data_IF_517850595096
#
_entry.id   IF_517850595096
#
_cell.length_a   1.000
_cell.length_b   1.000
_cell.length_c   1.000
_cell.angle_alpha   90.00
_cell.angle_beta   90.00
_cell.angle_gamma   90.00
#
_symmetry.space_group_name_H-M   'P 1'
#
loop_
_entity.id
_entity.type
_entity.pdbx_description
1 polymer ?
#
# COMPACT_ATOMS: atom_id res chain seq x y z
N UNK A 1 -23.23 30.57 -6.62
CA UNK A 1 -22.45 29.71 -5.80
C UNK A 1 -22.13 28.48 -5.16
N UNK A 2 -21.20 27.44 -5.24
CA UNK A 2 -21.86 25.98 -4.66
C UNK A 2 -20.96 25.67 -4.10
N UNK A 3 -20.63 25.31 -2.57
CA UNK A 3 -19.74 24.70 -2.74
C UNK A 3 -19.78 22.54 -1.99
N UNK A 4 -19.25 22.11 -2.55
CA UNK A 4 -19.17 20.96 -2.82
C UNK A 4 -18.20 20.17 -1.60
N UNK A 5 -18.52 19.43 -0.35
CA UNK A 5 -17.64 19.40 0.39
C UNK A 5 -17.99 17.50 0.82
N UNK A 6 -15.98 16.70 0.44
CA UNK A 6 -16.24 15.73 0.56
C UNK A 6 -15.56 15.04 1.71
N UNK A 7 -15.67 14.39 2.92
CA UNK A 7 -15.11 13.84 3.95
C UNK A 7 -15.37 12.31 4.34
N UNK A 8 -14.56 11.59 4.16
CA UNK A 8 -14.03 10.05 4.60
C UNK A 8 -14.20 9.97 6.16
N UNK A 9 -15.27 9.13 6.44
CA UNK A 9 -15.44 8.52 7.96
C UNK A 9 -14.48 7.62 8.71
N UNK A 10 -13.44 6.88 7.83
CA UNK A 10 -12.37 6.07 8.61
C UNK A 10 -11.03 6.63 7.70
N UNK A 11 -11.33 7.57 7.47
CA UNK A 11 -9.54 7.95 6.57
C UNK A 11 -9.50 7.67 5.65
N UNK A 12 -8.64 7.66 4.84
CA UNK A 12 -8.27 7.52 3.42
C UNK A 12 -7.32 5.96 2.68
N UNK A 13 -7.41 5.42 4.06
CA UNK A 13 -6.85 3.82 3.50
C UNK A 13 -8.01 3.04 3.49
N UNK A 14 -8.09 1.80 2.72
CA UNK A 14 -8.89 0.88 2.83
C UNK A 14 -8.26 0.15 2.34
N UNK A 15 -8.85 -1.27 3.26
CA UNK A 15 -8.13 -2.61 2.63
C UNK A 15 -9.24 -2.82 0.80
N UNK A 16 -8.22 -3.89 0.34
CA UNK A 16 -9.41 -4.29 -1.19
C UNK A 16 -10.66 -4.93 -0.44
N UNK A 17 -11.79 -4.80 -1.04
CA UNK A 17 -13.18 -6.11 -0.68
C UNK A 17 -13.52 -4.90 0.37
N UNK A 18 -13.06 -3.93 0.88
CA UNK A 18 -13.50 -3.36 2.19
C UNK A 18 -14.55 -2.04 1.57
N UNK A 19 -15.29 -1.40 1.94
CA UNK A 19 -16.70 -0.61 1.89
C UNK A 19 -16.09 0.56 2.52
N UNK A 20 -16.12 1.78 1.28
CA UNK A 20 -15.71 2.89 0.99
C UNK A 20 -16.79 3.72 1.68
N UNK A 21 -17.05 4.90 2.66
CA UNK A 21 -17.89 5.49 3.32
C UNK A 21 -17.34 7.01 2.93
N UNK A 22 -18.64 7.85 2.48
CA UNK A 22 -18.18 9.37 2.07
C UNK A 22 -19.43 9.80 2.57
N UNK A 23 -19.05 10.99 3.11
CA UNK A 23 -20.39 12.09 2.89
C UNK A 23 -19.89 12.82 2.45
N UNK A 24 -20.78 13.93 1.61
CA UNK A 24 -20.75 14.98 0.07
C UNK A 24 -21.96 15.74 0.54
N UNK A 25 -21.49 16.94 1.27
CA UNK A 25 -21.93 17.89 1.52
C UNK A 25 -21.98 18.90 0.29
N UNK A 26 -23.34 19.58 0.21
CA UNK A 26 -23.65 20.73 -1.27
C UNK A 26 -24.02 21.46 -0.08
N UNK A 27 -23.58 22.72 -0.31
CA UNK A 27 -23.67 24.11 -0.14
C UNK A 27 -23.90 25.16 -0.23
N UNK A 28 -24.86 26.05 -0.30
CA UNK A 28 -24.91 27.34 -0.79
C UNK A 28 -24.01 28.35 0.68
N UNK A 29 -22.91 28.82 -0.07
CA UNK A 29 -23.25 29.98 1.31
C UNK A 29 -23.64 31.34 0.99
N UNK A 30 -23.91 31.88 2.29
CA UNK A 30 -24.67 33.22 2.81
C UNK A 30 -24.58 34.13 1.56
N UNK A 31 -25.83 34.55 0.87
CA UNK A 31 -25.43 35.72 0.05
C UNK A 31 -24.79 37.02 1.03
N UNK A 32 -23.60 37.86 0.88
CA UNK A 32 -23.31 38.96 1.50
C UNK A 32 -24.82 40.10 1.33
N UNK A 33 -24.85 40.78 2.55
CA UNK A 33 -25.96 41.79 2.65
C UNK A 33 -25.68 42.49 1.59
N UNK A 34 -25.43 43.05 0.72
CA UNK A 34 -25.75 43.90 -0.55
C UNK A 34 -25.74 43.57 -1.78
N UNK A 35 -25.93 42.55 -1.91
CA UNK A 35 -27.00 41.68 -3.14
C UNK A 35 -28.55 41.36 -2.87
N UNK A 36 -29.39 42.81 -2.96
CA UNK A 36 -31.10 42.63 -3.66
C UNK A 36 -30.96 41.46 -4.51
N UNK A 37 -31.56 40.59 -4.51
CA UNK A 37 -32.54 39.49 -5.09
C UNK A 37 -33.83 40.32 -5.63
N UNK A 38 -33.52 40.44 -7.03
CA UNK A 38 -34.60 41.04 -7.86
C UNK A 38 -36.05 40.17 -8.02
N UNK A 39 -35.58 38.55 -8.00
CA UNK A 39 -36.48 37.78 -8.05
C UNK A 39 -36.37 36.41 -7.38
N UNK A 40 -37.47 35.73 -7.07
CA UNK A 40 -37.63 34.52 -5.23
C UNK A 40 -36.70 33.66 -6.67
N UNK A 41 -36.83 33.66 -8.32
CA UNK A 41 -36.06 32.63 -8.74
C UNK A 41 -33.58 32.75 -8.20
N UNK A 42 -33.60 33.85 -8.33
CA UNK A 42 -32.29 34.26 -8.24
C UNK A 42 -32.03 34.18 -6.83
N UNK A 43 -32.15 33.62 -6.31
CA UNK A 43 -32.19 33.49 -4.78
C UNK A 43 -31.79 32.05 -4.37
N UNK A 44 -32.21 31.30 -5.39
CA UNK A 44 -31.43 29.58 -5.03
C UNK A 44 -30.62 29.48 -6.40
N UNK A 45 -29.39 28.49 -5.84
CA UNK A 45 -29.28 27.78 -6.67
C UNK A 45 -29.47 26.52 -7.32
N UNK A 46 -29.60 25.77 -8.22
CA UNK A 46 -29.95 24.48 -8.96
C UNK A 46 -29.45 23.83 -9.38
N UNK A 47 -28.82 22.77 -8.69
CA UNK A 47 -27.98 21.42 -9.44
C UNK A 47 -28.77 20.28 -10.28
N UNK A 48 -28.38 20.26 -11.33
CA UNK A 48 -29.65 18.94 -12.09
C UNK A 48 -28.55 17.44 -12.06
N UNK A 49 -27.72 17.28 -11.59
CA UNK A 49 -27.31 15.84 -10.76
C UNK A 49 -26.40 15.89 -10.11
N UNK A 50 -25.90 15.36 -9.04
CA UNK A 50 -25.02 14.73 -8.77
C UNK A 50 -24.37 12.92 -8.96
N UNK A 51 -23.21 12.59 -9.12
CA UNK A 51 -23.17 11.42 -8.99
C UNK A 51 -21.66 10.97 -8.10
N UNK A 52 -21.62 9.94 -7.93
CA UNK A 52 -20.27 9.40 -7.36
C UNK A 52 -19.78 7.75 -7.66
N UNK A 53 -18.65 7.54 -7.55
CA UNK A 53 -18.39 6.59 -8.26
C UNK A 53 -16.55 6.14 -7.43
N UNK A 54 -16.36 4.98 -7.58
CA UNK A 54 -14.81 4.67 -7.01
C UNK A 54 -14.03 4.44 -8.88
N UNK A 55 -12.81 5.19 -8.90
CA UNK A 55 -11.76 4.68 -10.19
C UNK A 55 -10.41 4.18 -9.58
N UNK A 56 -10.30 2.88 -10.09
CA UNK A 56 -8.52 2.90 -10.38
C UNK A 56 -8.05 3.17 -11.72
N UNK A 57 -7.07 3.84 -11.78
CA UNK A 57 -6.19 4.59 -12.75
C UNK A 57 -4.98 4.17 -12.97
N UNK A 58 -4.62 3.58 -14.29
CA UNK A 58 -3.28 2.56 -14.43
C UNK A 58 -2.71 3.46 -15.09
N UNK A 59 -1.81 3.96 -14.94
CA UNK A 59 -0.32 4.86 -15.81
C UNK A 59 0.65 3.92 -16.12
N UNK A 60 1.26 3.39 -17.16
CA UNK A 60 2.58 2.83 -17.32
C UNK A 60 3.62 3.69 -17.72
N UNK A 61 4.70 3.67 -17.94
CA UNK A 61 5.55 4.42 -18.41
C UNK A 61 5.18 3.76 -20.00
N UNK A 62 5.62 4.65 -20.66
CA UNK A 62 5.39 4.92 -22.93
C UNK A 62 5.90 4.08 -23.29
N UNK A 63 6.92 2.96 -22.75
CA UNK A 63 7.29 1.65 -23.59
C UNK A 63 6.51 0.52 -23.45
N UNK A 64 5.70 0.29 -22.05
CA UNK A 64 4.22 -0.46 -22.07
C UNK A 64 3.26 -0.03 -22.11
N UNK A 65 2.69 0.93 -22.46
CA UNK A 65 1.80 1.62 -23.02
C UNK A 65 1.04 1.62 -24.90
N UNK A 66 2.43 1.19 -25.79
CA UNK A 66 2.35 0.72 -26.69
C UNK A 66 1.55 -0.43 -27.64
N UNK A 67 1.71 -1.78 -26.37
CA UNK A 67 1.29 -2.73 -26.35
C UNK A 67 0.15 -2.71 -26.20
N UNK A 68 -0.55 -1.97 -25.62
CA UNK A 68 -2.28 -2.63 -24.98
C UNK A 68 -2.97 -1.68 -25.62
N UNK A 69 -3.16 -0.94 -26.69
CA UNK A 69 -4.02 -0.21 -27.45
C UNK A 69 -4.69 -1.48 -28.32
N UNK A 70 -4.28 -2.78 -28.50
CA UNK A 70 -5.12 -3.77 -28.50
C UNK A 70 -6.21 -4.41 -27.98
N UNK A 71 -5.48 -4.99 -26.88
CA UNK A 71 -6.92 -5.58 -25.95
C UNK A 71 -7.37 -4.79 -24.91
N UNK A 72 -8.84 -4.89 -24.85
CA UNK A 72 -9.30 -4.29 -23.69
C UNK A 72 -9.40 -2.80 -23.12
N UNK A 73 -10.32 -1.73 -23.76
CA UNK A 73 -10.89 -0.98 -22.91
C UNK A 73 -12.32 -1.47 -22.38
N UNK A 74 -12.36 -2.06 -21.14
CA UNK A 74 -13.87 -2.12 -21.04
C UNK A 74 -14.65 -0.99 -21.39
N UNK A 75 -15.49 -1.81 -21.90
CA UNK A 75 -16.96 -1.33 -22.35
C UNK A 75 -17.52 -0.82 -21.50
N UNK A 76 -17.17 0.47 -21.16
CA UNK A 76 -18.54 1.45 -20.22
C UNK A 76 -18.96 2.09 -21.43
N UNK A 77 -20.37 1.64 -21.69
CA UNK A 77 -21.05 2.15 -22.27
C UNK A 77 -21.02 4.13 -22.13
N UNK A 78 -20.85 4.60 -23.21
CA UNK A 78 -21.08 6.09 -22.87
C UNK A 78 -22.31 6.78 -23.01
N UNK A 79 -23.00 6.63 -21.37
CA UNK A 79 -23.80 7.24 -20.79
C UNK A 79 -23.41 8.56 -19.86
N UNK A 80 -24.37 9.61 -20.44
CA UNK A 80 -24.05 10.97 -19.82
C UNK A 80 -23.22 11.08 -18.41
N UNK A 81 -23.73 10.08 -17.67
CA UNK A 81 -22.81 10.40 -16.54
C UNK A 81 -21.99 9.31 -15.86
N UNK A 82 -21.33 8.56 -17.36
CA UNK A 82 -19.68 7.87 -17.20
C UNK A 82 -18.56 9.69 -17.13
N UNK A 83 -18.51 9.43 -16.03
CA UNK A 83 -17.23 10.93 -15.90
C UNK A 83 -16.06 10.24 -16.66
N UNK A 84 -16.34 10.73 -17.66
CA UNK A 84 -14.90 10.79 -18.52
C UNK A 84 -13.56 12.02 -17.56
N UNK A 85 -12.85 10.80 -17.26
CA UNK A 85 -11.57 11.68 -16.62
C UNK A 85 -10.42 11.79 -17.45
N UNK A 86 -10.41 13.02 -17.56
CA UNK A 86 -9.08 13.58 -18.09
C UNK A 86 -7.68 13.74 -17.26
N UNK A 87 -7.68 12.48 -16.91
CA UNK A 87 -6.53 12.03 -16.12
C UNK A 87 -5.61 11.39 -17.33
N UNK A 88 -4.14 10.98 -17.37
CA UNK A 88 -3.72 10.68 -18.17
C UNK A 88 -2.86 9.50 -17.79
N UNK A 89 -4.17 8.16 -18.31
CA UNK A 89 -3.85 7.16 -17.51
C UNK A 89 -5.16 6.38 -17.58
N UNK A 90 -4.84 4.48 -18.25
CA UNK A 90 -6.20 3.79 -18.57
C UNK A 90 -7.22 3.41 -17.02
N UNK A 91 -8.60 3.49 -17.35
CA UNK A 91 -9.29 3.06 -15.83
C UNK A 91 -9.14 1.46 -15.95
N UNK A 92 -8.67 1.04 -15.48
CA UNK A 92 -8.46 -0.62 -14.87
C UNK A 92 -9.97 -1.09 -14.29
N UNK A 93 -10.62 -0.19 -13.38
CA UNK A 93 -11.84 -0.33 -12.44
C UNK A 93 -12.63 0.83 -12.46
N UNK A 94 -13.57 0.35 -12.92
CA UNK A 94 -14.60 1.23 -12.47
C UNK A 94 -15.80 0.80 -12.25
N UNK A 95 -16.51 1.05 -10.50
CA UNK A 95 -17.97 0.96 -9.90
C UNK A 95 -18.74 1.56 -10.50
N UNK A 96 -19.75 0.74 -10.56
CA UNK A 96 -20.88 1.44 -10.86
C UNK A 96 -21.49 3.15 -10.50
N UNK A 97 -21.77 3.67 -11.48
CA UNK A 97 -22.32 5.73 -10.74
C UNK A 97 -23.35 5.75 -9.59
N UNK A 98 -23.24 5.82 -8.55
CA UNK A 98 -24.32 6.01 -7.52
C UNK A 98 -24.91 7.48 -7.87
N UNK A 99 -26.35 7.45 -7.72
CA UNK A 99 -26.72 9.20 -8.33
C UNK A 99 -26.85 9.21 -6.68
N UNK A 100 -26.74 10.28 -6.69
CA UNK A 100 -26.51 10.91 -5.40
C UNK A 100 -27.80 11.69 -5.08
N UNK A 101 -28.61 12.83 -5.97
CA UNK A 101 -29.69 13.43 -6.60
C UNK A 101 -29.95 13.74 -8.00
N UNK A 102 -30.83 13.94 -8.31
CA UNK A 102 -31.26 14.77 -10.12
C UNK A 102 -31.97 15.57 -10.05
N UNK A 103 -32.15 16.61 -9.26
CA UNK A 103 -32.25 18.08 -9.27
C UNK A 103 -32.14 18.29 -7.56
N UNK A 104 -31.35 19.22 -7.02
CA UNK A 104 -31.43 19.59 -6.14
C UNK A 104 -31.27 21.25 -5.63
N UNK A 105 -32.27 22.03 -5.68
CA UNK A 105 -32.26 23.83 -5.13
C UNK A 105 -32.08 23.64 -3.71
N UNK A 106 -30.97 25.06 -3.67
CA UNK A 106 -30.28 24.99 -2.05
C UNK A 106 -30.49 26.69 -2.02
N UNK A 107 -31.18 27.39 -1.21
CA UNK A 107 -31.55 28.54 -0.65
C UNK A 107 -30.10 29.08 0.29
N UNK A 108 -29.42 30.39 0.19
CA UNK A 108 -28.21 30.74 0.93
C UNK A 108 -28.51 30.57 2.25
N UNK A 109 -27.10 29.90 2.50
CA UNK A 109 -26.71 29.27 3.75
C UNK A 109 -27.28 27.98 3.59
N UNK A 110 -28.07 27.10 3.22
CA UNK A 110 -28.07 25.99 3.13
C UNK A 110 -27.27 24.96 2.64
N UNK A 111 -27.08 23.54 3.71
CA UNK A 111 -26.52 22.74 3.22
C UNK A 111 -27.32 21.60 3.19
N UNK A 112 -26.87 20.15 1.99
CA UNK A 112 -27.80 19.14 2.40
C UNK A 112 -26.68 17.92 1.99
N UNK A 113 -26.50 17.03 2.84
CA UNK A 113 -25.64 16.01 3.13
C UNK A 113 -25.71 14.85 2.49
N UNK A 114 -25.71 14.12 1.50
CA UNK A 114 -25.45 12.88 1.56
C UNK A 114 -24.69 12.07 1.80
N UNK A 115 -25.03 10.38 2.09
CA UNK A 115 -24.04 9.41 2.20
C UNK A 115 -23.28 8.64 0.89
N UNK A 116 -22.26 8.56 0.48
CA UNK A 116 -21.82 7.54 -0.10
C UNK A 116 -21.65 6.08 0.30
N UNK A 117 -21.95 4.88 0.08
CA UNK A 117 -21.27 3.97 0.63
C UNK A 117 -20.98 2.74 -0.42
N UNK A 118 -19.94 2.29 -0.59
CA UNK A 118 -19.83 1.16 -1.84
C UNK A 118 -18.45 1.01 -1.49
N UNK A 119 -18.99 -0.72 -1.70
CA UNK A 119 -17.61 -1.60 -1.94
C UNK A 119 -16.57 -1.56 -2.72
N UNK A 120 -15.11 -1.84 -2.25
CA UNK A 120 -13.89 -1.79 -3.17
C UNK A 120 -14.48 -3.35 -3.87
N UNK A 121 -13.96 -3.39 -5.00
CA UNK A 121 -13.69 -5.14 -5.36
C UNK A 121 -12.48 -5.54 -4.97
N UNK A 122 -12.49 -6.73 -4.49
CA UNK A 122 -11.68 -7.66 -4.09
C UNK A 122 -10.50 -8.27 -5.07
N UNK A 123 -10.81 -8.07 -6.49
CA UNK A 123 -10.43 -8.94 -7.53
C UNK A 123 -8.84 -8.19 -8.56
N UNK A 124 -8.97 -6.93 -7.83
CA UNK A 124 -8.58 -5.59 -8.55
C UNK A 124 -6.75 -4.97 -7.98
N UNK A 125 -5.81 -4.51 -8.66
CA UNK A 125 -4.81 -3.83 -8.44
C UNK A 125 -4.70 -3.10 -6.96
N UNK A 126 -4.37 -3.57 -6.06
CA UNK A 126 -3.82 -2.54 -4.79
C UNK A 126 -3.05 -1.32 -5.47
N UNK A 127 -3.28 -0.01 -4.33
CA UNK A 127 -2.78 1.14 -4.78
C UNK A 127 -1.26 0.90 -4.91
N UNK A 128 -0.45 1.48 -5.65
CA UNK A 128 1.01 0.61 -5.83
C UNK A 128 1.19 2.44 -6.97
N UNK A 129 2.84 2.94 -6.83
CA UNK A 129 3.45 3.72 -7.03
C UNK A 129 4.70 3.34 -7.45
N UNK A 130 5.26 2.63 -8.50
CA UNK A 130 6.46 2.07 -8.63
C UNK A 130 7.17 2.94 -9.59
N UNK A 131 8.01 2.05 -10.21
CA UNK A 131 8.87 2.91 -11.37
C UNK A 131 8.19 2.45 -13.36
N UNK A 132 7.65 1.34 -12.82
CA UNK A 132 6.91 0.81 -14.09
C UNK A 132 5.58 0.83 -14.28
N UNK A 133 4.71 0.86 -13.78
CA UNK A 133 3.14 1.07 -13.57
C UNK A 133 3.35 2.00 -12.01
N UNK A 134 1.93 2.97 -11.91
CA UNK A 134 1.19 3.39 -11.16
C UNK A 134 -0.35 3.03 -11.15
N UNK A 135 -0.82 2.48 -9.79
CA UNK A 135 -2.55 2.09 -9.60
C UNK A 135 -2.65 3.38 -8.39
N UNK A 136 -3.64 4.41 -9.29
CA UNK A 136 -4.29 5.30 -8.27
C UNK A 136 -5.72 4.86 -8.30
N UNK A 137 -6.62 4.92 -6.68
CA UNK A 137 -7.60 4.88 -6.41
C UNK A 137 -8.03 6.61 -6.25
N UNK A 138 -9.40 7.09 -6.80
CA UNK A 138 -10.49 8.31 -6.69
C UNK A 138 -11.27 7.83 -6.47
N UNK A 139 -12.05 8.14 -5.54
CA UNK A 139 -13.84 8.40 -5.79
C UNK A 139 -13.94 10.06 -6.10
N UNK A 140 -14.87 9.86 -6.94
CA UNK A 140 -15.29 10.71 -8.03
C UNK A 140 -16.41 11.19 -8.53
N UNK A 141 -16.26 12.20 -7.93
CA UNK A 141 -17.86 13.14 -7.75
C UNK A 141 -18.26 14.03 -8.73
N UNK A 142 -19.28 13.60 -10.05
CA UNK A 142 -19.71 14.12 -10.58
C UNK A 142 -20.87 15.20 -10.22
N UNK A 143 -20.48 16.58 -10.70
CA UNK A 143 -22.03 17.17 -10.25
C UNK A 143 -22.03 18.30 -11.54
N UNK A 144 -23.11 18.46 -11.57
CA UNK A 144 -23.34 19.85 -12.68
C UNK A 144 -24.83 20.79 -12.11
N UNK A 145 -24.19 22.36 -12.08
CA UNK A 145 -24.90 23.12 -11.82
C UNK A 145 -25.48 23.42 -12.90
N UNK A 146 -27.05 23.93 -13.39
CA UNK A 146 -27.73 24.33 -14.19
C UNK A 146 -27.04 25.41 -15.43
N UNK A 147 -27.27 25.18 -16.66
CA UNK A 147 -26.23 26.09 -17.36
C UNK A 147 -25.10 26.17 -17.32
N UNK A 148 -24.16 24.74 -16.92
CA UNK A 148 -23.14 25.08 -15.93
C UNK A 148 -22.26 23.63 -16.76
N UNK A 149 -21.13 23.75 -17.15
CA UNK A 149 -20.25 22.32 -17.61
C UNK A 149 -20.11 21.59 -15.95
N UNK A 150 -20.38 20.54 -16.03
CA UNK A 150 -19.82 19.03 -14.90
C UNK A 150 -18.65 19.71 -14.54
N UNK A 151 -18.64 19.67 -13.03
CA UNK A 151 -17.17 19.45 -12.23
C UNK A 151 -16.85 18.40 -11.85
N UNK A 152 -16.02 18.18 -11.32
CA UNK A 152 -15.43 16.89 -10.67
C UNK A 152 -14.69 17.43 -9.51
N UNK A 153 -15.17 16.51 -8.40
CA UNK A 153 -14.50 16.32 -6.76
C UNK A 153 -13.57 15.11 -6.88
N UNK A 154 -12.22 15.12 -7.01
CA UNK A 154 -11.53 13.78 -6.79
C UNK A 154 -11.30 13.64 -5.77
N UNK A 155 -11.67 12.33 -5.08
CA UNK A 155 -11.34 12.61 -3.21
C UNK A 155 -9.94 10.89 -3.51
N UNK A 156 -8.80 11.41 -3.26
CA UNK A 156 -7.64 10.12 -3.11
C UNK A 156 -7.61 9.50 -2.29
N UNK A 157 -8.08 7.88 -2.66
CA UNK A 157 -7.69 6.73 -1.40
C UNK A 157 -6.33 5.95 -1.93
N UNK A 158 -6.01 5.65 -0.73
CA UNK A 158 -5.13 4.24 -0.89
C UNK A 158 -5.35 2.69 -0.43
N UNK A 159 -5.69 1.95 -1.18
CA UNK A 159 -6.03 0.34 -1.16
C UNK A 159 -5.05 -0.27 -1.25
N UNK A 160 -5.19 -1.04 -0.04
CA UNK A 160 -3.85 -1.77 0.39
C UNK A 160 -4.51 -3.51 -0.03
N UNK A 161 -3.55 -4.23 -0.72
CA UNK A 161 -3.97 -5.67 -0.91
C UNK A 161 -4.30 -6.48 0.57
N UNK A 162 -5.58 -7.14 0.24
CA UNK A 162 -5.44 -8.06 1.07
C UNK A 162 -5.26 -9.25 1.13
N UNK A 163 -4.65 -10.35 2.10
CA UNK A 163 -3.62 -11.54 1.68
C UNK A 163 -5.19 -12.72 1.86
N UNK A 164 -5.36 -12.96 0.89
CA UNK A 164 -6.52 -14.30 0.51
C UNK A 164 -5.56 -15.32 1.14
N UNK A 165 -4.50 -15.55 1.33
CA UNK A 165 -3.51 -16.58 1.83
C UNK A 165 -4.25 -17.28 3.27
N UNK A 166 -5.50 -17.98 2.84
CA UNK A 166 -6.10 -18.75 4.64
C UNK A 166 -7.47 -18.44 4.41
N UNK A 167 -8.14 -17.38 3.72
CA UNK A 167 -10.04 -17.64 3.67
C UNK A 167 -10.34 -19.00 3.13
N UNK A 168 -10.21 -19.34 2.45
CA UNK A 168 -10.66 -20.66 1.32
C UNK A 168 -9.99 -21.64 2.26
N UNK A 169 -9.65 -21.61 3.13
CA UNK A 169 -8.75 -23.23 4.00
C UNK A 169 -9.22 -22.74 5.49
N UNK A 170 -9.51 -22.03 5.74
CA UNK A 170 -10.18 -21.65 7.29
C UNK A 170 -11.41 -21.33 7.34
N UNK A 171 -11.71 -21.12 6.44
CA UNK A 171 -13.71 -21.03 6.41
C UNK A 171 -14.61 -22.72 6.37
N UNK A 172 -13.67 -23.87 6.48
CA UNK A 172 -13.49 -24.99 6.60
C UNK A 172 -13.06 -25.47 8.03
N UNK A 173 -12.22 -24.50 8.79
CA UNK A 173 -11.77 -24.88 10.34
C UNK A 173 -12.65 -23.93 11.44
N UNK A 174 -12.81 -22.72 10.63
CA UNK A 174 -13.61 -22.02 12.22
C UNK A 174 -14.74 -22.02 12.13
N UNK A 175 -15.73 -22.63 11.21
CA UNK A 175 -17.08 -22.53 11.43
C UNK A 175 -17.85 -24.13 11.51
N UNK A 176 -16.86 -25.39 11.78
CA UNK A 176 -17.51 -26.55 12.04
C UNK A 176 -17.34 -27.10 13.48
N UNK A 177 -16.55 -26.82 14.01
CA UNK A 177 -16.14 -27.51 15.78
C UNK A 177 -15.91 -26.65 16.99
N UNK A 178 -16.37 -25.20 16.65
CA UNK A 178 -15.85 -24.37 17.93
C UNK A 178 -16.96 -23.62 18.24
N UNK A 179 -17.99 -23.34 17.11
CA UNK A 179 -19.53 -22.51 18.00
C UNK A 179 -20.35 -23.48 18.50
N UNK A 180 -20.23 -24.84 18.41
CA UNK A 180 -21.38 -25.84 18.94
C UNK A 180 -20.58 -26.15 19.89
N UNK A 181 -19.38 -26.13 20.74
CA UNK A 181 -18.55 -26.33 21.99
C UNK A 181 -18.62 -25.41 23.17
N UNK A 182 -18.66 -24.20 23.01
CA UNK A 182 -18.76 -22.99 23.70
C UNK A 182 -19.91 -22.86 24.46
N UNK A 183 -19.63 -23.34 26.59
CA UNK A 183 -20.37 -22.63 27.23
C UNK A 183 -21.18 -21.82 26.39
N UNK A 184 -22.53 -21.52 26.34
CA UNK A 184 -23.08 -20.07 26.39
C UNK A 184 -23.40 -19.68 27.47
N UNK A 185 -22.12 -19.11 27.76
CA UNK A 185 -22.70 -18.20 28.74
C UNK A 185 -23.50 -16.96 28.82
N UNK A 186 -24.29 -16.49 29.66
CA UNK A 186 -25.62 -15.84 29.10
C UNK A 186 -25.14 -14.18 29.74
N UNK A 187 -24.06 -13.85 29.96
CA UNK A 187 -23.13 -12.56 30.24
C UNK A 187 -22.48 -12.26 29.69
N UNK A 188 -21.88 -12.89 28.23
CA UNK A 188 -20.91 -12.57 27.08
C UNK A 188 -21.91 -11.70 26.53
N UNK A 189 -21.77 -10.86 26.20
CA UNK A 189 -22.79 -9.51 25.00
C UNK A 189 -22.31 -10.54 23.74
N UNK A 190 -24.14 -10.05 23.20
CA UNK A 190 -24.04 -11.04 21.98
C UNK A 190 -22.47 -10.39 20.95
N UNK A 191 -21.59 -11.25 20.50
CA UNK A 191 -20.30 -11.23 19.91
C UNK A 191 -21.18 -10.40 18.86
N UNK A 192 -20.23 -9.05 18.81
CA UNK A 192 -20.68 -8.66 17.36
C UNK A 192 -19.97 -9.22 16.39
N UNK A 193 -20.98 -9.82 14.97
CA UNK A 193 -20.65 -10.40 14.07
C UNK A 193 -19.22 -10.19 13.64
N UNK A 194 -17.88 -10.62 13.72
CA UNK A 194 -16.67 -10.25 13.36
C UNK A 194 -16.86 -10.47 12.05
N UNK A 195 -16.23 -8.90 11.23
CA UNK A 195 -16.36 -8.63 10.28
C UNK A 195 -15.47 -10.01 9.37
N UNK A 196 -15.39 -10.09 8.35
CA UNK A 196 -14.85 -10.83 7.42
C UNK A 196 -13.20 -10.38 7.46
N UNK A 197 -12.97 -8.71 7.55
CA UNK A 197 -11.71 -8.11 7.62
C UNK A 197 -11.22 -8.09 8.96
N UNK A 198 -11.85 -8.57 10.06
CA UNK A 198 -11.53 -8.47 11.27
C UNK A 198 -10.76 -10.02 11.52
N UNK A 199 -11.54 -10.89 10.66
CA UNK A 199 -10.78 -11.86 10.66
C UNK A 199 -9.36 -12.55 9.89
N UNK A 200 -9.30 -11.57 8.61
CA UNK A 200 -8.23 -11.52 8.12
C UNK A 200 -7.27 -10.92 8.58
N UNK A 201 -7.82 -9.72 9.02
CA UNK A 201 -6.74 -9.31 10.12
C UNK A 201 -5.87 -9.76 11.25
N UNK A 202 -7.01 -10.73 11.58
CA UNK A 202 -6.32 -11.44 12.92
C UNK A 202 -5.63 -12.38 11.70
N UNK A 203 -6.00 -13.03 11.49
CA UNK A 203 -4.69 -14.42 10.26
C UNK A 203 -3.70 -13.86 10.32
N UNK A 204 -3.75 -12.63 9.65
CA UNK A 204 -2.37 -11.53 9.15
C UNK A 204 -1.57 -11.33 11.00
N UNK A 205 -2.31 -11.34 11.96
CA UNK A 205 -1.44 -10.97 12.92
C UNK A 205 -0.92 -12.38 13.24
N UNK A 206 -1.36 -13.34 13.00
CA UNK A 206 -1.09 -14.65 13.49
C UNK A 206 0.04 -15.05 12.81
N UNK A 207 0.12 -14.71 11.44
CA UNK A 207 1.21 -14.92 10.33
C UNK A 207 1.91 -14.94 10.92
N UNK A 208 2.32 -13.58 10.67
CA UNK A 208 3.41 -12.40 10.88
C UNK A 208 3.97 -12.39 12.57
N UNK A 209 2.87 -13.08 14.16
CA UNK A 209 3.44 -13.17 15.23
C UNK A 209 3.95 -14.25 15.17
N UNK A 210 4.24 -15.60 14.23
CA UNK A 210 4.99 -16.86 14.44
C UNK A 210 6.83 -16.19 14.50
N UNK A 211 7.35 -16.53 15.17
CA UNK A 211 8.70 -16.92 15.17
C UNK A 211 9.64 -18.27 14.74
N UNK A 212 9.85 -17.72 13.90
CA UNK A 212 10.78 -19.45 13.20
C UNK A 212 12.26 -18.84 12.19
N UNK A 213 13.13 -18.94 13.27
CA UNK A 213 14.06 -18.67 13.27
C UNK A 213 14.63 -19.58 12.14
N UNK A 214 15.06 -18.97 10.82
CA UNK A 214 15.92 -19.54 9.60
C UNK A 214 17.49 -19.17 9.80
N UNK A 215 18.38 -20.10 9.76
CA UNK A 215 19.42 -20.35 9.42
C UNK A 215 20.02 -20.35 8.22
N UNK A 216 20.57 -19.24 7.39
CA UNK A 216 21.40 -19.37 6.53
C UNK A 216 22.90 -19.14 6.50
N UNK A 217 23.36 -20.50 5.67
CA UNK A 217 25.27 -20.90 5.92
C UNK A 217 25.68 -19.45 4.19
N UNK A 218 26.13 -18.39 4.16
CA UNK A 218 26.59 -17.75 3.30
C UNK A 218 27.95 -18.07 2.90
N UNK A 219 28.11 -18.05 1.71
CA UNK A 219 29.62 -18.76 1.42
C UNK A 219 30.12 -18.13 0.45
N UNK A 220 31.33 -17.69 -0.37
CA UNK A 220 31.71 -17.28 -1.28
C UNK A 220 32.65 -18.54 -2.06
N UNK A 221 33.51 -18.50 -2.82
CA UNK A 221 34.26 -19.79 -3.73
C UNK A 221 35.78 -19.54 -2.55
N UNK A 222 35.81 -18.66 -1.95
CA UNK A 222 37.02 -18.77 -0.86
C UNK A 222 36.60 -19.43 0.34
N UNK A 223 34.99 -19.73 0.29
CA UNK A 223 34.71 -20.51 1.68
C UNK A 223 33.56 -19.30 2.74
N UNK A 224 33.44 -19.88 3.65
CA UNK A 224 32.25 -19.45 4.07
C UNK A 224 32.90 -18.04 4.96
N UNK A 225 31.36 -17.19 4.49
CA UNK A 225 31.80 -15.49 5.25
C UNK A 225 31.06 -15.39 6.17
N UNK A 226 29.35 -16.05 6.00
CA UNK A 226 28.63 -15.62 7.26
C UNK A 226 28.16 -16.37 7.99
N UNK A 227 27.10 -16.62 9.07
CA UNK A 227 25.81 -17.44 9.38
C UNK A 227 24.70 -16.33 9.57
N UNK A 228 23.66 -16.21 8.57
CA UNK A 228 23.05 -15.23 8.64
C UNK A 228 21.20 -16.15 9.54
N UNK A 229 20.89 -15.15 10.65
CA UNK A 229 19.65 -15.83 11.35
C UNK A 229 18.50 -14.76 11.27
N UNK A 230 17.78 -15.17 10.67
CA UNK A 230 16.26 -14.29 10.32
C UNK A 230 15.12 -15.21 11.21
N UNK A 231 14.62 -14.14 12.24
CA UNK A 231 14.05 -14.29 13.23
C UNK A 231 12.28 -15.02 12.92
N UNK A 232 12.31 -14.39 11.69
CA UNK A 232 11.11 -14.45 10.56
C UNK A 232 11.07 -14.28 9.40
N UNK A 233 10.22 -15.10 8.52
CA UNK A 233 10.18 -14.85 7.55
C UNK A 233 8.57 -13.94 6.52
N UNK A 234 7.69 -13.40 7.35
CA UNK A 234 7.13 -12.98 7.49
C UNK A 234 6.51 -11.57 8.12
N UNK A 235 6.29 -10.26 7.64
CA UNK A 235 6.19 -9.27 8.29
C UNK A 235 5.13 -8.20 7.49
N UNK A 236 4.69 -7.54 8.71
CA UNK A 236 3.33 -6.21 8.08
C UNK A 236 4.42 -5.04 8.21
N UNK A 237 3.61 -4.20 7.59
CA UNK A 237 3.72 -2.97 7.45
C UNK A 237 4.25 -2.28 8.67
N UNK A 238 5.48 -1.66 8.54
CA UNK A 238 5.72 -0.45 10.16
C UNK A 238 6.24 -1.69 11.11
N UNK A 239 6.59 -2.87 10.84
CA UNK A 239 8.12 -4.03 11.48
C UNK A 239 9.26 -3.75 11.45
N UNK A 240 10.14 -3.66 12.08
CA UNK A 240 11.42 -4.34 11.98
C UNK A 240 11.83 -4.99 11.67
N UNK A 241 12.53 -5.57 10.37
CA UNK A 241 13.37 -6.58 10.25
C UNK A 241 14.54 -6.78 11.24
N UNK A 242 14.40 -7.70 12.26
CA UNK A 242 15.75 -8.35 12.97
C UNK A 242 16.32 -9.25 12.30
N UNK A 243 17.76 -9.38 12.41
CA UNK A 243 18.52 -10.69 12.19
C UNK A 243 19.64 -10.66 12.53
N UNK A 244 20.58 -11.78 12.64
CA UNK A 244 22.03 -11.84 13.61
C UNK A 244 22.88 -12.11 12.45
N UNK A 245 23.68 -11.71 12.34
CA UNK A 245 25.09 -12.10 11.31
C UNK A 245 26.11 -13.01 12.80
N UNK A 246 26.67 -14.22 12.81
CA UNK A 246 27.04 -14.94 12.97
C UNK A 246 28.58 -15.45 12.08
N UNK A 247 30.12 -14.70 12.67
CA UNK A 247 31.08 -14.40 12.25
C UNK A 247 31.80 -15.60 12.53
N UNK A 248 31.55 -16.60 13.61
CA UNK A 248 32.50 -17.82 14.26
C UNK A 248 32.59 -18.40 13.39
N UNK A 249 31.99 -19.21 12.62
CA UNK A 249 31.80 -20.11 11.79
C UNK A 249 32.58 -19.63 10.46
N UNK A 250 33.23 -18.43 10.48
CA UNK A 250 33.78 -18.01 8.80
C UNK A 250 35.25 -18.23 8.63
N UNK A 251 35.31 -18.69 7.41
CA UNK A 251 36.33 -18.87 6.83
C UNK A 251 37.17 -18.12 6.38
N UNK A 252 36.34 -17.42 5.68
CA UNK A 252 36.80 -15.71 5.03
C UNK A 252 36.35 -14.76 6.16
N UNK A 253 37.50 -13.55 5.98
CA UNK A 253 36.97 -12.39 6.54
C UNK A 253 36.42 -11.26 6.00
N UNK A 254 34.98 -11.58 6.59
CA UNK A 254 34.19 -10.58 6.41
C UNK A 254 34.28 -8.76 6.95
N UNK A 255 34.81 -7.92 6.09
CA UNK A 255 35.45 -6.13 6.77
C UNK A 255 33.94 -5.62 7.06
N UNK A 256 32.49 -5.43 5.98
CA UNK A 256 31.63 -4.58 5.79
C UNK A 256 30.71 -5.42 5.15
N UNK A 257 29.78 -5.22 5.77
CA UNK A 257 28.23 -5.75 5.75
C UNK A 257 27.48 -4.88 5.49
N UNK A 258 26.59 -4.59 4.20
CA UNK A 258 25.26 -3.97 4.07
C UNK A 258 24.27 -5.01 3.60
N UNK A 259 23.03 -4.48 4.54
CA UNK A 259 21.78 -5.26 4.11
C UNK A 259 20.61 -4.28 3.85
N UNK A 260 19.62 -4.62 2.60
CA UNK A 260 19.04 -3.12 2.14
C UNK A 260 17.71 -4.32 1.76
N UNK A 261 16.46 -3.70 2.56
CA UNK A 261 15.34 -3.88 1.72
C UNK A 261 14.90 -3.18 0.48
N UNK A 262 14.69 -4.18 -0.34
CA UNK A 262 14.62 -3.98 -1.76
C UNK A 262 13.09 -4.23 -1.92
N UNK A 263 12.69 -3.86 -3.05
CA UNK A 263 11.64 -4.01 -3.97
C UNK A 263 11.49 -4.50 -5.41
N UNK A 264 11.17 -5.21 -5.67
CA UNK A 264 11.49 -5.88 -7.13
C UNK A 264 10.11 -5.66 -7.83
N UNK A 265 9.50 -5.19 -8.77
CA UNK A 265 8.90 -4.93 -9.95
C UNK A 265 9.44 -5.31 -11.07
N UNK A 266 8.42 -6.53 -11.64
CA UNK A 266 8.99 -7.68 -12.66
C UNK A 266 7.86 -7.47 -13.66
N UNK A 267 7.64 -7.33 -14.58
CA UNK A 267 6.81 -7.16 -15.48
C UNK A 267 6.38 -8.49 -16.11
N UNK A 268 5.17 -8.82 -16.47
CA UNK A 268 4.61 -9.89 -16.67
C UNK A 268 4.26 -10.62 -18.09
N UNK A 269 4.92 -9.35 -18.82
CA UNK A 269 4.30 -9.29 -20.55
C UNK A 269 6.18 -10.35 -20.69
N UNK A 270 6.01 -11.49 -21.48
CA UNK A 270 6.88 -11.96 -22.17
C UNK A 270 7.83 -11.18 -23.10
N UNK A 271 7.11 -10.75 -23.86
CA UNK A 271 7.83 -9.53 -24.73
C UNK A 271 8.60 -8.30 -24.27
N UNK A 272 8.12 -8.46 -23.21
CA UNK A 272 9.11 -6.76 -22.26
C UNK A 272 9.41 -7.17 -21.00
N UNK A 273 10.23 -8.39 -20.67
CA UNK A 273 10.32 -8.72 -19.54
C UNK A 273 11.23 -7.39 -18.97
N UNK A 274 10.98 -6.38 -18.22
CA UNK A 274 12.00 -5.80 -17.34
C UNK A 274 11.67 -5.51 -15.87
N UNK A 275 12.37 -5.37 -14.87
CA UNK A 275 13.03 -5.74 -13.54
C UNK A 275 13.24 -4.18 -13.27
N UNK A 276 12.62 -3.54 -12.44
CA UNK A 276 13.18 -2.73 -11.37
C UNK A 276 12.82 -3.06 -10.26
N UNK A 277 14.30 -2.22 -9.14
CA UNK A 277 14.49 -2.20 -8.07
C UNK A 277 14.35 -1.12 -7.38
N UNK A 278 13.99 -1.20 -6.40
CA UNK A 278 13.60 -0.05 -5.88
C UNK A 278 14.05 -0.23 -4.15
N UNK A 279 14.88 0.60 -3.69
CA UNK A 279 15.48 0.32 -2.07
C UNK A 279 15.08 1.29 -1.15
N UNK A 280 14.01 0.62 -0.03
CA UNK A 280 13.77 1.26 1.00
C UNK A 280 14.42 1.86 2.32
N UNK A 281 15.14 1.08 2.78
CA UNK A 281 16.00 0.82 3.94
C UNK A 281 17.50 -0.01 3.74
N UNK A 282 18.01 0.95 4.35
CA UNK A 282 19.58 0.28 4.34
C UNK A 282 20.29 0.43 5.66
N UNK A 283 20.87 -0.47 5.87
CA UNK A 283 21.93 -0.82 6.95
C UNK A 283 23.14 -1.39 6.85
N UNK A 284 24.09 -0.58 7.22
CA UNK A 284 25.72 -0.92 6.70
C UNK A 284 26.11 -0.84 7.81
N UNK A 285 26.99 -1.82 8.42
CA UNK A 285 28.33 -1.83 9.31
C UNK A 285 30.07 -2.60 8.70
N UNK A 286 30.67 -2.05 9.24
CA UNK A 286 32.24 -2.66 9.19
C UNK A 286 32.33 -3.13 10.26
N UNK A 287 32.50 -4.10 10.18
CA UNK A 287 32.34 -5.74 10.79
C UNK A 287 33.59 -6.84 11.31
N UNK A 288 34.50 -6.01 10.70
CA UNK A 288 35.88 -6.80 10.73
C UNK A 288 36.85 -6.82 12.30
N UNK A 289 36.58 -7.90 12.78
CA UNK A 289 37.21 -8.54 13.91
C UNK A 289 36.01 -8.62 15.07
N UNK A 290 34.83 -8.57 14.41
CA UNK A 290 33.16 -8.72 15.44
C UNK A 290 32.89 -10.65 15.12
N UNK A 291 32.71 -10.89 15.98
CA UNK A 291 32.33 -12.21 16.16
C UNK A 291 30.86 -12.18 16.09
N UNK A 292 29.91 -11.57 16.38
CA UNK A 292 28.44 -11.35 15.91
C UNK A 292 27.85 -9.86 15.93
N UNK A 293 27.02 -9.58 15.18
CA UNK A 293 26.24 -8.30 15.21
C UNK A 293 25.26 -8.40 14.29
N UNK A 294 24.09 -7.82 14.74
CA UNK A 294 23.20 -7.85 14.67
C UNK A 294 22.26 -6.41 13.55
N UNK A 295 21.39 -6.86 12.82
CA UNK A 295 20.84 -6.04 11.35
C UNK A 295 19.32 -5.80 12.16
N UNK A 296 18.94 -4.50 11.85
CA UNK A 296 17.49 -3.65 12.25
C UNK A 296 16.84 -2.88 10.78
N UNK A 297 16.17 -3.25 10.10
CA UNK A 297 15.74 -2.50 8.77
C UNK A 297 14.28 -2.45 8.80
N UNK A 298 13.88 -1.19 9.44
CA UNK A 298 12.31 -0.59 9.60
C UNK A 298 11.32 -1.02 8.30
N UNK A 299 10.70 -1.06 8.26
CA UNK A 299 9.14 -1.68 6.92
C UNK A 299 8.93 -0.10 7.04
N UNK A 300 9.10 1.25 6.05
CA UNK A 300 7.94 1.71 6.26
C UNK A 300 6.87 1.85 6.17
N UNK A 301 6.29 2.44 6.66
CA UNK A 301 4.07 2.23 6.56
C UNK A 301 3.58 2.60 5.43
N UNK A 302 4.17 3.19 4.21
CA UNK A 302 3.52 4.10 3.21
C UNK A 302 4.08 3.02 2.01
N UNK A 303 4.80 1.84 2.20
CA UNK A 303 5.21 0.55 0.56
C UNK A 303 3.87 0.25 0.63
N UNK A 304 3.98 -0.49 -0.59
CA UNK A 304 2.90 -1.39 -0.97
C UNK A 304 3.28 -3.07 -0.43
N UNK A 305 2.47 -3.88 -0.07
CA UNK A 305 2.88 -5.46 -0.20
C UNK A 305 2.82 -5.96 -1.20
N UNK A 306 3.43 -7.27 -1.35
CA UNK A 306 3.81 -7.65 -2.67
C UNK A 306 1.97 -7.75 -2.93
N UNK A 307 2.04 -8.04 -4.58
CA UNK A 307 1.20 -7.83 -4.97
C UNK A 307 1.06 -8.67 -6.67
N UNK A 308 0.19 -9.38 -7.49
CA UNK A 308 0.72 -9.76 -8.40
C UNK A 308 -0.18 -9.25 -9.61
N UNK A 309 -0.16 -8.67 -10.71
CA UNK A 309 -1.20 -8.59 -11.75
C UNK A 309 -0.86 -8.59 -13.02
N UNK A 310 -1.39 -9.02 -14.02
CA UNK A 310 -1.34 -9.43 -15.72
C UNK A 310 -0.76 -8.72 -15.79
N UNK A 311 -0.01 -7.39 -15.59
CA UNK A 311 0.85 -6.17 -15.95
C UNK A 311 2.76 -6.34 -15.12
N UNK A 312 2.14 -6.34 -13.96
CA UNK A 312 3.40 -6.65 -13.01
C UNK A 312 2.97 -7.27 -11.62
N UNK A 313 4.31 -7.92 -11.29
CA UNK A 313 4.60 -8.69 -10.28
C UNK A 313 5.36 -7.74 -9.23
N UNK A 314 4.84 -7.45 -8.22
CA UNK A 314 5.86 -7.12 -6.93
C UNK A 314 6.06 -8.01 -5.87
N UNK A 315 7.66 -8.15 -5.81
CA UNK A 315 8.11 -8.79 -4.73
C UNK A 315 8.86 -8.24 -3.54
N UNK A 316 8.88 -8.43 -2.66
CA UNK A 316 10.26 -8.04 -1.95
C UNK A 316 11.30 -9.20 -1.28
N UNK A 317 12.61 -8.81 -0.57
CA UNK A 317 13.89 -8.86 -1.01
C UNK A 317 14.69 -8.29 -0.14
N UNK A 318 15.18 -8.96 1.19
CA UNK A 318 16.17 -8.52 1.65
C UNK A 318 17.93 -9.08 1.08
N UNK A 319 18.42 -8.02 0.66
CA UNK A 319 19.73 -7.76 -0.10
C UNK A 319 20.78 -7.25 0.04
N UNK A 320 22.13 -8.02 0.05
CA UNK A 320 22.96 -8.53 1.15
C UNK A 320 24.01 -8.16 0.56
N UNK A 321 24.93 -6.90 0.27
CA UNK A 321 26.07 -6.37 0.06
C UNK A 321 27.45 -7.40 1.28
N UNK A 322 28.22 -7.73 1.13
CA UNK A 322 29.64 -8.39 1.78
C UNK A 322 30.67 -7.78 1.12
N UNK A 323 31.61 -7.65 2.18
CA UNK A 323 32.93 -6.87 1.54
C UNK A 323 33.99 -7.91 2.20
N UNK A 324 34.15 -8.81 1.69
CA UNK A 324 35.32 -9.86 2.36
C UNK A 324 36.51 -9.47 1.85
N UNK A 325 37.96 -9.83 2.92
CA UNK A 325 39.15 -9.70 2.34
C UNK A 325 39.57 -11.30 1.94
N UNK A 326 40.47 -11.16 0.82
CA UNK A 326 41.24 -11.92 -0.14
C UNK A 326 42.36 -12.35 0.66
N UNK A 327 42.92 -11.28 1.63
CA UNK A 327 44.27 -12.02 2.22
C UNK A 327 44.08 -12.58 3.86
N UNK A 328 44.38 -13.96 3.63
CA UNK A 328 44.47 -15.14 4.28
C UNK A 328 45.32 -14.69 5.52
N UNK A 329 46.05 -13.93 5.34
CA UNK A 329 47.37 -13.56 6.84
C UNK A 329 46.75 -12.22 7.57
N UNK A 330 45.58 -12.05 7.50
CA UNK A 330 44.93 -10.58 8.24
C UNK A 330 45.54 -10.91 10.14
N UNK A 331 46.14 -10.51 10.79
CA UNK A 331 46.05 -10.74 11.90
C UNK A 331 44.90 -10.01 12.64
N UNK A 332 43.99 -10.62 13.49
CA UNK A 332 42.80 -10.48 13.98
C UNK A 332 42.74 -9.93 15.50
N UNK A 333 42.35 -9.06 15.78
CA UNK A 333 42.33 -8.70 17.15
C UNK A 333 41.51 -9.87 17.70
N UNK A 334 42.74 -10.13 18.69
CA UNK A 334 42.19 -10.68 20.31
C UNK A 334 42.28 -10.62 21.09
N UNK A 335 41.25 -10.82 22.18
CA UNK A 335 41.30 -10.38 23.79
C UNK A 335 42.25 -9.93 24.76
N UNK A 336 44.30 -10.29 24.15
CA UNK A 336 44.76 -9.98 25.01
C UNK A 336 45.40 -8.91 23.76
N UNK A 337 45.42 -8.12 23.38
CA UNK A 337 45.73 -7.55 22.11
C UNK A 337 45.54 -5.69 22.52
N UNK A 338 46.37 -5.59 22.90
CA UNK A 338 46.05 -4.24 23.69
C UNK A 338 46.48 -2.97 22.52
N UNK A 339 47.10 -3.61 21.25
CA UNK A 339 47.96 -2.50 20.15
C UNK A 339 47.18 -2.89 19.09
N UNK A 340 46.01 -4.13 18.54
CA UNK A 340 45.56 -3.92 17.48
C UNK A 340 45.38 -2.22 16.41
N UNK A 341 45.81 -2.21 15.45
CA UNK A 341 45.54 -1.24 14.50
C UNK A 341 45.11 -2.16 12.99
N UNK A 342 44.06 -1.63 12.68
CA UNK A 342 43.23 -1.95 11.24
C UNK A 342 44.36 -1.83 10.37
N UNK A 343 44.58 -2.68 9.25
CA UNK A 343 45.89 -2.30 8.19
C UNK A 343 45.16 -1.02 7.20
N UNK A 344 46.06 -0.42 7.10
CA UNK A 344 45.82 0.93 6.44
C UNK A 344 45.17 0.81 4.72
N UNK A 345 45.70 -0.56 4.29
CA UNK A 345 44.87 -1.09 3.09
C UNK A 345 44.78 -2.29 3.24
N UNK A 346 43.26 -2.55 2.35
CA UNK A 346 42.69 -4.18 2.41
C UNK A 346 42.80 -4.64 0.86
N UNK A 347 43.18 -5.55 0.83
CA UNK A 347 42.44 -6.41 -0.66
C UNK A 347 41.35 -7.06 -0.28
N UNK A 348 40.44 -6.33 -0.95
CA UNK A 348 38.48 -6.51 -0.91
C UNK A 348 38.20 -7.30 -2.25
N UNK A 349 37.54 -7.97 -2.09
CA UNK A 349 36.17 -9.03 -2.96
C UNK A 349 34.67 -8.41 -2.54
N UNK A 350 33.74 -8.17 -2.86
CA UNK A 350 32.56 -8.10 -2.81
C UNK A 350 31.38 -9.10 -3.36
N UNK A 351 30.54 -9.56 -2.56
CA UNK A 351 29.82 -10.38 -3.06
C UNK A 351 28.44 -10.11 -2.49
N UNK A 352 27.47 -10.53 -2.95
CA UNK A 352 25.51 -10.48 -3.21
C UNK A 352 25.16 -11.31 -2.82
N UNK A 353 24.39 -11.09 -1.75
CA UNK A 353 23.31 -12.38 -1.68
C UNK A 353 21.84 -11.62 -1.70
N UNK A 354 21.37 -12.29 -2.04
CA UNK A 354 19.45 -12.09 -1.60
C UNK A 354 18.73 -13.31 -1.04
N UNK A 355 17.37 -12.52 -0.05
CA UNK A 355 16.57 -13.93 0.53
C UNK A 355 15.41 -13.08 0.52
N UNK A 356 13.98 -13.57 -0.22
CA UNK A 356 12.81 -13.19 -0.45
C UNK A 356 12.45 -13.15 0.82
N UNK A 357 11.45 -12.31 1.08
CA UNK A 357 10.69 -12.03 2.44
C UNK A 357 9.08 -12.23 1.89
N UNK A 358 8.43 -12.46 2.68
CA UNK A 358 6.79 -11.67 2.67
C UNK A 358 6.55 -10.75 3.54
N UNK A 359 5.87 -9.53 2.92
CA UNK A 359 5.64 -8.60 3.10
C UNK A 359 3.71 -8.36 3.02
N UNK A 360 3.14 -7.96 4.06
CA UNK A 360 1.68 -8.21 4.24
C UNK A 360 1.28 -6.43 4.61
N UNK A 361 -0.10 -6.47 4.52
CA UNK A 361 -1.01 -4.98 4.98
C UNK A 361 -0.96 -5.02 6.09
N UNK A 362 -0.84 -3.94 7.39
CA UNK A 362 -1.60 -3.57 8.48
C UNK A 362 -2.64 -3.28 8.10
N UNK A 363 -3.36 -2.73 9.42
CA UNK A 363 -4.42 -2.02 9.85
C UNK A 363 -4.43 -0.68 8.64
N UNK A 364 -5.61 -0.36 8.19
CA UNK A 364 -5.33 0.36 7.38
C UNK A 364 -5.57 1.96 8.26
N UNK A 365 -6.11 2.12 9.73
CA UNK A 365 -6.07 3.34 10.62
C UNK A 365 -4.62 3.60 10.69
N UNK A 366 -3.48 2.48 11.20
CA UNK A 366 -2.41 2.82 11.54
C UNK A 366 -1.47 3.28 10.25
N UNK A 367 -1.79 2.88 8.78
CA UNK A 367 -1.29 3.72 7.85
C UNK A 367 -1.39 4.78 7.56
N UNK A 368 -3.27 5.41 7.48
CA UNK A 368 -3.59 6.60 7.82
C UNK A 368 -2.58 7.55 8.49
N UNK A 369 -2.76 6.85 10.13
CA UNK A 369 -1.77 8.07 10.63
C UNK A 369 -0.62 8.77 10.25
N UNK A 370 0.38 7.05 9.44
CA UNK A 370 1.72 7.48 8.88
C UNK A 370 2.18 8.13 7.76
N UNK A 371 0.47 8.39 6.63
CA UNK A 371 0.61 9.26 5.55
C UNK A 371 0.09 10.47 5.85
N UNK A 372 -0.41 10.67 6.75
CA UNK A 372 -1.10 12.27 7.01
C UNK A 372 -1.91 12.54 5.89
N UNK A 373 -3.01 11.95 5.52
CA UNK A 373 -3.57 12.40 4.21
C UNK A 373 -4.75 13.46 4.38
N UNK A 374 -4.95 14.44 3.51
CA UNK A 374 -6.46 15.07 3.78
C UNK A 374 -7.73 14.03 3.90
N UNK A 375 -8.50 14.28 4.76
CA UNK A 375 -9.68 13.29 4.78
C UNK A 375 -10.63 14.64 4.17
N UNK A 376 -10.91 16.23 4.10
CA UNK A 376 -11.72 16.86 3.83
C UNK A 376 -10.87 17.35 2.12
N UNK A 377 -12.17 16.94 1.20
CA UNK A 377 -11.60 17.52 -0.17
C UNK A 377 -13.44 19.06 -0.21
N UNK A 378 -12.75 19.63 -0.70
CA UNK A 378 -13.52 21.07 -1.31
C UNK A 378 -13.50 21.38 -3.23
N UNK A 379 -14.66 21.29 -3.32
CA UNK A 379 -14.71 22.10 -4.78
C UNK A 379 -15.81 23.03 -4.87
N UNK A 380 -15.33 24.40 -5.48
CA UNK A 380 -15.94 25.05 -5.41
C UNK A 380 -16.42 25.24 -7.02
N UNK A 381 -17.85 25.89 -6.83
CA UNK A 381 -18.32 25.98 -8.22
C UNK A 381 -19.11 27.02 -8.18
N UNK A 382 -18.30 28.25 -9.04
CA UNK A 382 -18.76 29.26 -9.39
C UNK A 382 -19.97 29.24 -10.57
#
# INVERSE_FOLDING_TARGET
MIEVNARLFRGPVYLLGEVVECSISFTHPPSPQHKVAQSHNDVFESLAWASAQIHCICTTDSKLGKLEDKQSSPLYNNTTLAICTQDAGKIEVATKPRILFCDLRLSPGQTKTYFYREKIPSDVPPSYRGQLVKYSYKITIGTQRVNSPVKLLRVPIRVLPVCAIGLNDIGGLCNDTTEELSPANPFLEIRQRETPFDIALQTLQNITSRRNPNFYMISNIFGKVARFCLFKPAYKLGEDIIGTFDFTVATVNCVQVSVSLQCEEETQLEDSKQIKITTYSKHHEVCLGLKYTQVILPIPLHVTPAFSTPLVSLKWRLHFEFVTSTNSGLDMPTLDTDYWQAPADLSIETMVWSLPIKLFSTTPVLVAQGVQSNIHHRLIMR
#
